data_IF_913540214984
#
_entry.id   IF_913540214984
#
_cell.length_a   1.000
_cell.length_b   1.000
_cell.length_c   1.000
_cell.angle_alpha   90.00
_cell.angle_beta   90.00
_cell.angle_gamma   90.00
#
_symmetry.space_group_name_H-M   'P 1'
#
loop_
_entity.id
_entity.type
_entity.pdbx_description
1 polymer ?
#
# COMPACT_ATOMS: atom_id res chain seq x y z
N UNK A 1 2.17 -18.08 -23.34
CA UNK A 1 2.08 -17.77 -21.97
C UNK A 1 3.28 -17.19 -20.84
N UNK A 2 3.21 -15.97 -20.85
CA UNK A 2 4.42 -15.66 -19.87
C UNK A 2 3.47 -15.89 -18.33
N UNK A 3 3.77 -17.00 -18.02
CA UNK A 3 3.73 -17.22 -16.23
C UNK A 3 4.47 -15.62 -15.49
N UNK A 4 3.20 -15.27 -15.45
CA UNK A 4 3.52 -13.86 -14.20
C UNK A 4 3.94 -14.17 -12.91
N UNK A 5 5.47 -14.84 -12.63
CA UNK A 5 5.92 -15.49 -11.19
C UNK A 5 5.61 -14.18 -10.32
N UNK A 6 5.20 -14.53 -9.53
CA UNK A 6 4.76 -13.81 -8.49
C UNK A 6 5.76 -13.72 -7.47
N UNK A 7 6.75 -12.42 -6.72
CA UNK A 7 6.89 -11.53 -6.66
C UNK A 7 6.50 -10.89 -5.69
N UNK A 8 7.22 -10.84 -3.89
CA UNK A 8 6.57 -10.09 -3.11
C UNK A 8 7.98 -9.77 -2.60
N UNK A 9 7.52 -8.08 -2.04
CA UNK A 9 8.52 -7.22 -1.55
C UNK A 9 8.22 -7.62 -0.01
N UNK A 10 9.37 -7.93 0.72
CA UNK A 10 9.58 -8.22 2.15
C UNK A 10 10.47 -6.41 2.86
N UNK A 11 9.69 -5.70 2.71
CA UNK A 11 10.20 -4.44 3.78
C UNK A 11 9.95 -4.49 5.48
N UNK A 12 8.62 -4.86 5.43
CA UNK A 12 8.09 -4.34 7.01
C UNK A 12 9.08 -5.22 8.11
N UNK A 13 10.00 -4.87 8.76
CA UNK A 13 9.92 -5.79 9.84
C UNK A 13 8.88 -5.82 11.23
N UNK A 14 8.80 -6.86 11.74
CA UNK A 14 8.29 -7.10 13.14
C UNK A 14 7.97 -5.56 13.84
N UNK A 15 6.83 -5.56 14.75
CA UNK A 15 6.38 -4.63 15.58
C UNK A 15 7.22 -3.65 16.23
N UNK A 16 8.12 -4.24 17.05
CA UNK A 16 9.27 -3.48 18.05
C UNK A 16 10.23 -2.66 16.89
N UNK A 17 10.16 -3.04 15.92
CA UNK A 17 10.97 -1.75 15.17
C UNK A 17 10.44 -0.65 14.36
N UNK A 18 11.13 -0.11 13.71
CA UNK A 18 10.45 1.15 12.93
C UNK A 18 9.83 0.59 11.71
N UNK A 19 8.89 -0.36 11.55
CA UNK A 19 8.57 -0.37 10.42
C UNK A 19 8.05 0.31 9.06
N UNK A 20 7.28 1.45 9.48
CA UNK A 20 7.12 2.37 8.50
C UNK A 20 8.27 3.40 8.13
N UNK A 21 9.72 3.40 9.20
CA UNK A 21 11.01 4.01 8.59
C UNK A 21 11.63 3.10 7.83
N UNK A 22 11.45 2.97 6.65
CA UNK A 22 12.17 1.73 5.68
C UNK A 22 13.51 1.92 6.03
N UNK A 23 14.80 3.11 6.71
CA UNK A 23 15.65 3.15 6.60
C UNK A 23 16.25 3.06 8.10
N UNK A 24 15.14 2.49 8.89
CA UNK A 24 15.95 2.17 10.35
C UNK A 24 15.30 0.68 10.47
N UNK A 25 15.21 -0.39 9.28
CA UNK A 25 14.64 -1.59 9.74
C UNK A 25 15.99 -2.58 10.12
N UNK A 26 15.67 -3.38 11.19
CA UNK A 26 17.00 -3.65 11.88
C UNK A 26 17.07 -5.50 11.64
N UNK A 27 16.01 -5.98 10.67
CA UNK A 27 16.72 -6.73 10.18
C UNK A 27 17.75 -7.04 9.43
N UNK A 28 18.38 -8.39 9.93
CA UNK A 28 20.16 -7.98 9.19
C UNK A 28 20.36 -9.28 8.32
N UNK A 29 21.59 -8.60 7.64
CA UNK A 29 21.82 -9.65 6.47
C UNK A 29 23.66 -9.31 6.98
N UNK A 30 24.46 -10.08 7.46
CA UNK A 30 25.75 -10.35 7.25
C UNK A 30 26.93 -11.26 6.66
N UNK A 31 27.88 -10.73 5.70
CA UNK A 31 28.43 -10.85 4.52
C UNK A 31 29.46 -11.92 5.33
N UNK A 32 29.41 -12.91 4.76
CA UNK A 32 30.69 -13.87 4.88
C UNK A 32 30.74 -14.63 3.73
N UNK A 33 31.85 -14.34 3.36
CA UNK A 33 32.92 -14.42 1.79
C UNK A 33 31.98 -13.96 0.84
N UNK A 34 31.48 -15.05 -0.06
CA UNK A 34 30.62 -14.88 -0.87
C UNK A 34 29.19 -15.10 -0.62
N UNK A 35 28.92 -15.17 0.12
CA UNK A 35 27.56 -15.30 1.03
C UNK A 35 27.00 -14.35 1.88
N UNK A 36 26.05 -14.61 2.31
CA UNK A 36 25.11 -13.50 3.27
C UNK A 36 24.38 -14.51 4.25
N UNK A 37 24.63 -14.22 5.27
CA UNK A 37 23.47 -14.86 6.41
C UNK A 37 22.43 -13.72 7.29
N UNK A 38 21.14 -14.12 6.58
CA UNK A 38 20.06 -13.22 7.13
C UNK A 38 19.30 -14.00 8.47
N UNK A 39 18.97 -12.92 8.84
CA UNK A 39 18.19 -13.24 10.23
C UNK A 39 17.29 -12.01 11.10
N UNK A 40 16.53 -12.56 11.46
CA UNK A 40 14.94 -11.99 11.87
C UNK A 40 14.05 -12.17 11.21
N UNK A 41 12.84 -10.79 11.22
CA UNK A 41 11.30 -11.67 11.57
C UNK A 41 11.28 -9.94 10.21
N UNK A 42 9.80 -10.64 9.36
CA UNK A 42 9.10 -9.73 8.29
C UNK A 42 7.74 -10.11 8.94
N UNK A 43 7.33 -9.14 9.01
CA UNK A 43 5.29 -9.53 9.21
C UNK A 43 4.80 -8.39 7.73
N UNK A 44 3.24 -8.62 7.87
CA UNK A 44 2.30 -8.31 6.97
C UNK A 44 3.07 -8.17 5.76
N UNK A 45 3.63 -9.54 5.33
CA UNK A 45 4.21 -9.75 4.31
C UNK A 45 3.46 -10.22 2.82
N UNK A 46 2.74 -9.36 1.70
CA UNK A 46 1.50 -9.28 1.37
C UNK A 46 1.68 -10.70 0.13
N UNK A 47 1.30 -12.11 0.28
CA UNK A 47 1.62 -13.43 -1.11
C UNK A 47 2.28 -13.60 -0.67
N UNK A 48 3.35 -13.45 0.36
CA UNK A 48 4.63 -14.28 1.25
C UNK A 48 3.77 -15.61 0.72
N UNK A 49 2.54 -16.03 1.53
CA UNK A 49 2.18 -17.69 1.75
C UNK A 49 1.33 -18.07 0.27
N UNK A 50 1.22 -17.16 -0.75
CA UNK A 50 0.58 -18.25 -2.17
C UNK A 50 1.64 -19.05 -2.69
N UNK A 51 1.02 -20.40 -3.01
CA UNK A 51 1.62 -21.15 -3.27
C UNK A 51 1.94 -20.80 -4.75
N UNK A 52 2.25 -19.80 -5.14
CA UNK A 52 2.13 -19.50 -6.11
C UNK A 52 3.26 -18.00 -6.36
N UNK A 53 3.76 -18.18 -5.23
CA UNK A 53 4.76 -16.74 -4.98
C UNK A 53 6.53 -17.66 -4.81
N UNK A 54 7.07 -17.51 -5.93
CA UNK A 54 8.55 -17.77 -6.83
C UNK A 54 9.76 -16.95 -5.96
N UNK A 55 9.06 -15.99 -5.60
CA UNK A 55 10.30 -15.07 -5.58
C UNK A 55 10.12 -14.08 -4.34
N UNK A 56 10.78 -13.83 -3.57
CA UNK A 56 11.29 -12.70 -2.10
C UNK A 56 12.23 -12.00 -2.77
N UNK A 57 11.58 -10.66 -2.78
CA UNK A 57 12.34 -9.33 -2.71
C UNK A 57 12.43 -8.57 -1.18
N UNK A 58 13.74 -9.05 -0.80
CA UNK A 58 13.76 -8.86 0.79
C UNK A 58 15.02 -7.78 1.07
N UNK A 59 14.50 -6.49 1.66
CA UNK A 59 15.28 -5.46 1.85
C UNK A 59 15.88 -5.98 4.16
N UNK A 60 16.95 -5.47 4.22
CA UNK A 60 17.52 -5.98 5.45
C UNK A 60 18.88 -5.10 5.28
N UNK A 61 19.01 -4.74 6.71
CA UNK A 61 20.35 -3.85 7.20
C UNK A 61 22.04 -4.97 7.36
N UNK A 62 22.78 -4.03 6.13
CA UNK A 62 23.86 -4.66 5.70
C UNK A 62 25.34 -3.71 6.75
N UNK A 63 24.70 -2.34 7.02
CA UNK A 63 25.61 -1.64 7.54
C UNK A 63 24.97 -0.57 8.54
N UNK A 64 25.20 -1.34 9.22
CA UNK A 64 23.95 -0.28 10.51
C UNK A 64 24.80 1.55 10.77
N UNK A 65 26.09 1.16 10.87
CA UNK A 65 27.14 2.71 10.75
C UNK A 65 26.75 3.18 9.27
N UNK A 66 26.37 3.03 8.40
CA UNK A 66 26.61 4.03 7.38
C UNK A 66 25.24 5.40 7.45
N UNK A 67 25.57 5.74 6.04
CA UNK A 67 24.58 7.00 5.97
C UNK A 67 23.09 6.60 6.05
N UNK A 68 21.93 7.15 6.81
CA UNK A 68 20.71 6.65 6.82
C UNK A 68 20.19 5.74 5.57
N UNK A 69 20.80 6.40 4.46
CA UNK A 69 20.14 5.89 3.27
C UNK A 69 20.75 4.51 2.82
N UNK A 70 21.67 4.44 3.42
CA UNK A 70 22.87 3.50 2.51
C UNK A 70 22.89 2.46 3.50
N UNK A 71 22.14 2.05 4.33
CA UNK A 71 22.66 1.09 5.88
C UNK A 71 21.80 -0.54 4.75
N UNK A 72 21.21 -0.06 4.02
CA UNK A 72 20.09 -1.14 3.60
C UNK A 72 20.44 -1.58 1.88
N UNK A 73 20.60 -3.18 2.29
CA UNK A 73 20.92 -3.92 0.84
C UNK A 73 19.61 -4.29 0.44
N UNK A 74 19.29 -4.62 -0.94
CA UNK A 74 17.74 -5.11 -1.78
C UNK A 74 18.23 -6.56 -1.70
N UNK A 75 17.82 -7.94 -1.93
CA UNK A 75 18.18 -9.07 -2.21
C UNK A 75 16.92 -9.96 -2.59
N UNK A 76 17.21 -10.59 -3.66
CA UNK A 76 16.56 -11.97 -4.21
C UNK A 76 16.75 -13.11 -4.04
N UNK A 77 14.97 -13.89 -3.23
CA UNK A 77 15.72 -15.28 -2.79
C UNK A 77 14.36 -15.82 -3.41
N UNK A 78 15.11 -17.16 -3.40
CA UNK A 78 13.56 -18.26 -3.16
C UNK A 78 12.68 -18.57 -1.86
N UNK A 79 11.52 -17.97 -2.29
CA UNK A 79 10.56 -18.61 -0.93
C UNK A 79 11.09 -20.18 0.10
N UNK A 80 11.52 -20.92 -0.79
CA UNK A 80 12.40 -22.19 -0.65
C UNK A 80 13.72 -22.81 0.39
N UNK A 81 13.84 -21.38 0.33
CA UNK A 81 15.07 -21.38 1.26
C UNK A 81 15.12 -21.61 2.67
N UNK A 82 16.08 -22.85 2.76
CA UNK A 82 16.65 -23.24 4.27
C UNK A 82 16.40 -21.76 5.28
N UNK A 83 15.23 -21.96 5.96
CA UNK A 83 15.86 -20.75 7.43
C UNK A 83 14.70 -20.19 7.15
N UNK A 84 13.68 -20.61 6.67
CA UNK A 84 12.85 -19.35 6.36
C UNK A 84 11.17 -20.08 6.98
N UNK A 85 10.71 -19.26 7.97
CA UNK A 85 9.61 -20.18 7.94
C UNK A 85 8.07 -18.95 7.97
N UNK A 86 7.70 -19.82 7.71
CA UNK A 86 5.81 -18.71 7.98
C UNK A 86 4.96 -19.20 9.06
N UNK A 87 5.46 -18.07 9.81
CA UNK A 87 5.07 -18.35 11.49
C UNK A 87 3.61 -18.50 11.52
N UNK A 88 2.68 -17.56 10.92
CA UNK A 88 1.29 -17.33 10.52
C UNK A 88 0.95 -16.55 9.39
N UNK A 89 -0.53 -16.80 9.00
CA UNK A 89 -1.18 -15.47 8.15
C UNK A 89 -1.76 -14.62 8.89
N UNK A 90 -1.62 -13.43 8.69
CA UNK A 90 -1.76 -11.97 9.36
C UNK A 90 -3.59 -12.06 9.19
N UNK A 91 -4.09 -11.43 10.14
CA UNK A 91 -5.80 -11.35 9.63
C UNK A 91 -6.05 -9.71 10.26
N UNK A 92 -6.63 -9.70 8.40
CA UNK A 92 -7.06 -8.05 8.16
C UNK A 92 -8.39 -7.90 8.79
N UNK A 93 -9.26 -7.40 9.63
CA UNK A 93 -10.92 -7.53 10.02
C UNK A 93 -11.16 -8.89 10.04
N UNK A 94 -10.62 -9.79 10.86
CA UNK A 94 -11.10 -11.29 10.74
C UNK A 94 -10.66 -11.93 9.61
N UNK A 95 -10.33 -11.34 8.55
CA UNK A 95 -10.07 -11.92 7.36
C UNK A 95 -8.54 -12.40 6.68
N UNK A 96 -8.21 -13.81 6.69
CA UNK A 96 -6.67 -14.11 6.24
C UNK A 96 -6.58 -13.50 4.68
N UNK A 97 -7.17 -13.39 3.73
CA UNK A 97 -7.19 -12.52 2.23
C UNK A 97 -6.52 -13.71 1.62
N UNK A 98 -6.90 -15.35 1.70
CA UNK A 98 -5.91 -16.37 1.31
C UNK A 98 -6.96 -16.03 -0.39
N UNK A 99 -6.13 -16.46 -0.96
CA UNK A 99 -4.59 -17.05 -1.06
C UNK A 99 -3.51 -16.46 -0.99
N UNK A 100 -3.40 -14.97 -1.32
CA UNK A 100 -2.61 -13.89 -1.52
C UNK A 100 -2.38 -13.73 -0.27
N UNK A 101 -3.14 -13.07 1.04
CA UNK A 101 -2.79 -13.23 2.44
C UNK A 101 -2.00 -12.28 2.92
N UNK A 102 -1.41 -12.14 3.78
CA UNK A 102 -0.38 -11.26 4.13
C UNK A 102 0.17 -12.38 5.73
N UNK A 103 1.65 -12.72 5.28
CA UNK A 103 2.59 -13.30 6.12
C UNK A 103 3.57 -12.59 7.45
N UNK A 104 3.52 -13.48 8.47
CA UNK A 104 4.85 -13.52 9.37
C UNK A 104 5.89 -14.39 9.29
N UNK A 105 6.41 -13.44 8.88
CA UNK A 105 7.98 -15.00 8.25
C UNK A 105 9.45 -14.77 9.06
N UNK A 106 9.58 -15.47 9.70
CA UNK A 106 11.31 -15.97 10.67
C UNK A 106 12.10 -16.14 9.54
N UNK A 107 13.34 -15.48 9.81
CA UNK A 107 14.72 -16.45 8.85
C UNK A 107 15.71 -16.21 9.93
N UNK A 108 15.81 -17.85 10.12
CA UNK A 108 17.28 -18.23 10.89
C UNK A 108 18.37 -18.73 10.12
N UNK A 109 19.50 -17.86 10.02
CA UNK A 109 20.65 -18.41 9.57
C UNK A 109 20.25 -18.68 8.16
N UNK A 110 19.37 -17.75 7.14
CA UNK A 110 19.45 -18.16 6.02
C UNK A 110 20.49 -17.44 4.85
N UNK A 111 21.29 -18.65 4.44
CA UNK A 111 22.44 -18.60 3.56
C UNK A 111 21.66 -18.49 2.28
N UNK A 112 22.18 -17.29 1.90
CA UNK A 112 22.24 -17.17 0.12
C UNK A 112 23.60 -16.33 -0.35
N UNK A 113 23.48 -16.79 -1.65
CA UNK A 113 24.96 -16.44 -2.57
C UNK A 113 24.97 -14.72 -2.53
N UNK A 114 25.98 -14.00 -2.81
CA UNK A 114 26.02 -12.72 -3.33
C UNK A 114 25.94 -12.28 -4.65
N UNK A 115 25.37 -13.16 -5.23
CA UNK A 115 24.43 -12.67 -6.52
C UNK A 115 23.19 -12.74 -6.17
N UNK A 116 22.73 -12.66 -5.57
CA UNK A 116 21.17 -12.41 -4.82
C UNK A 116 21.30 -10.77 -4.52
N UNK A 117 22.18 -10.24 -4.37
CA UNK A 117 22.20 -8.91 -4.65
C UNK A 117 21.60 -8.02 -5.37
N UNK A 118 20.57 -7.17 -5.38
CA UNK A 118 19.76 -6.11 -6.79
C UNK A 118 20.47 -4.75 -6.88
N UNK A 119 21.08 -4.72 -7.75
CA UNK A 119 21.78 -3.03 -7.76
C UNK A 119 22.66 -2.93 -7.06
N UNK A 120 23.24 -3.61 -6.16
CA UNK A 120 24.69 -3.62 -5.57
C UNK A 120 24.45 -3.02 -3.88
N UNK A 121 25.32 -3.30 -3.09
CA UNK A 121 25.44 -3.29 -1.50
C UNK A 121 25.19 -1.14 -1.10
N UNK A 122 24.02 -1.58 0.05
CA UNK A 122 23.83 -0.54 0.63
C UNK A 122 22.96 0.58 -0.30
N UNK A 123 21.99 0.09 -1.45
CA UNK A 123 21.45 1.21 -2.40
C UNK A 123 19.99 0.45 -2.35
N UNK A 124 19.56 -0.65 -0.79
CA UNK A 124 18.20 -1.39 -1.23
C UNK A 124 16.94 -0.08 -0.71
N UNK A 125 17.51 0.91 -0.36
CA UNK A 125 16.48 2.09 0.13
C UNK A 125 15.79 2.58 -1.51
N UNK A 126 17.03 3.18 -2.42
CA UNK A 126 16.92 3.38 -3.76
C UNK A 126 15.97 2.52 -4.62
N UNK A 127 16.43 1.44 -4.36
CA UNK A 127 15.39 0.27 -4.94
C UNK A 127 13.88 0.33 -4.46
N UNK A 128 13.86 0.47 -3.59
CA UNK A 128 12.64 0.52 -2.46
C UNK A 128 11.59 2.01 -3.01
N UNK A 129 12.99 2.94 -3.32
CA UNK A 129 11.93 3.55 -3.52
C UNK A 129 11.54 4.40 -4.82
N UNK A 130 11.85 3.59 -5.58
CA UNK A 130 12.03 3.68 -7.25
C UNK A 130 10.61 2.43 -7.64
N UNK A 131 10.37 1.57 -7.03
CA UNK A 131 9.43 0.47 -6.80
C UNK A 131 7.93 1.88 -6.43
N UNK A 132 8.21 2.34 -5.29
CA UNK A 132 7.38 2.48 -4.13
C UNK A 132 6.59 4.00 -5.09
N UNK A 133 7.04 5.00 -5.64
CA UNK A 133 6.90 6.12 -6.30
C UNK A 133 5.28 5.17 -7.16
N UNK A 134 5.39 4.94 -8.36
CA UNK A 134 4.41 4.45 -9.53
C UNK A 134 3.55 3.45 -8.57
N UNK A 135 3.76 2.56 -7.62
CA UNK A 135 2.71 1.59 -6.91
C UNK A 135 1.94 2.16 -6.25
N UNK A 136 2.57 4.08 -5.33
CA UNK A 136 1.70 4.66 -5.02
C UNK A 136 0.25 5.16 -6.11
N UNK A 137 0.29 5.91 -6.92
CA UNK A 137 0.03 6.11 -8.19
C UNK A 137 -1.13 4.94 -8.35
N UNK A 138 -0.61 3.55 -8.46
CA UNK A 138 -1.40 2.93 -8.58
C UNK A 138 -2.30 2.34 -7.69
N UNK A 139 -2.16 2.28 -6.93
CA UNK A 139 -3.15 2.58 -5.36
C UNK A 139 -4.44 3.14 -5.73
N UNK A 140 -4.08 4.57 -5.71
CA UNK A 140 -5.08 5.48 -5.77
C UNK A 140 -5.85 5.21 -6.80
N UNK A 141 -5.37 4.43 -8.14
CA UNK A 141 -6.55 4.79 -9.41
C UNK A 141 -7.31 3.38 -9.02
N UNK A 142 -6.79 2.64 -8.64
CA UNK A 142 -7.76 1.13 -8.02
C UNK A 142 -8.56 1.59 -7.11
N UNK A 143 -8.36 3.04 -5.83
CA UNK A 143 -9.22 2.87 -4.80
C UNK A 143 -10.25 3.81 -5.73
N UNK A 144 -9.92 5.09 -6.81
CA UNK A 144 -11.08 5.59 -6.96
C UNK A 144 -11.71 4.53 -8.36
N UNK A 145 -11.55 3.83 -8.68
CA UNK A 145 -12.19 2.59 -9.17
C UNK A 145 -13.17 2.22 -8.22
N UNK A 146 -12.86 1.54 -7.15
CA UNK A 146 -13.60 1.20 -6.28
C UNK A 146 -14.68 2.17 -5.41
N UNK A 147 -14.11 3.27 -5.81
CA UNK A 147 -15.14 4.54 -5.15
C UNK A 147 -16.40 4.57 -6.32
N UNK A 148 -15.68 4.53 -7.69
CA UNK A 148 -17.01 4.79 -9.06
C UNK A 148 -17.88 3.69 -8.65
N UNK A 149 -16.77 2.14 -8.37
CA UNK A 149 -18.18 0.70 -8.23
C UNK A 149 -18.93 1.31 -7.27
N UNK A 150 -18.76 1.76 -6.03
CA UNK A 150 -19.72 2.05 -4.74
C UNK A 150 -20.75 2.53 -5.13
N UNK A 151 -19.95 3.90 -5.72
CA UNK A 151 -20.93 4.98 -5.84
C UNK A 151 -22.34 4.43 -7.16
N UNK A 152 -22.15 3.33 -8.13
CA UNK A 152 -22.71 2.34 -9.38
C UNK A 152 -23.99 1.98 -8.10
N UNK A 153 -23.51 1.35 -7.37
CA UNK A 153 -23.98 0.63 -6.65
C UNK A 153 -25.07 1.05 -5.51
N UNK A 154 -24.72 2.26 -5.12
CA UNK A 154 -25.55 3.29 -4.56
C UNK A 154 -26.93 3.57 -5.16
N UNK A 155 -26.18 4.44 -6.54
CA UNK A 155 -27.08 4.78 -7.43
C UNK A 155 -28.31 3.36 -7.94
N UNK A 156 -28.08 2.30 -8.26
CA UNK A 156 -28.71 1.10 -8.48
C UNK A 156 -29.08 0.76 -7.45
N UNK A 157 -29.19 1.08 -6.31
CA UNK A 157 -29.84 0.37 -4.81
C UNK A 157 -30.89 1.35 -4.53
N UNK A 158 -30.54 2.81 -4.52
CA UNK A 158 -31.18 3.94 -4.93
C UNK A 158 -32.42 4.16 -5.11
N UNK A 159 -32.04 3.76 -6.50
CA UNK A 159 -33.05 3.76 -7.78
C UNK A 159 -34.42 2.72 -7.34
N UNK A 160 -33.80 1.52 -6.96
CA UNK A 160 -34.84 0.22 -7.34
C UNK A 160 -35.24 -0.29 -5.86
N UNK A 161 -34.38 0.40 -4.88
CA UNK A 161 -35.29 0.05 -3.73
C UNK A 161 -36.55 1.09 -2.84
N UNK A 162 -37.51 0.67 -2.56
CA UNK A 162 -38.24 1.85 -2.11
C UNK A 162 -38.65 1.26 -0.28
N UNK A 163 -39.06 2.46 0.15
CA UNK A 163 -39.12 2.79 2.07
C UNK A 163 -40.02 3.89 2.34
N UNK A 164 -40.93 3.56 3.33
CA UNK A 164 -42.05 4.82 2.95
C UNK A 164 -42.65 5.27 2.37
N UNK A 165 -43.19 4.31 0.89
CA UNK A 165 -43.97 4.82 -0.44
C UNK A 165 -43.03 5.71 -1.28
N UNK A 166 -41.54 6.03 -1.19
CA UNK A 166 -40.30 6.71 -1.84
C UNK A 166 -39.11 5.74 -2.36
N UNK A 167 -38.87 5.91 -3.36
CA UNK A 167 -37.41 5.72 -3.44
C UNK A 167 -36.59 6.20 -2.67
N UNK A 168 -35.07 4.87 -2.47
CA UNK A 168 -34.34 5.90 -0.84
C UNK A 168 -34.01 6.75 -1.66
N UNK A 169 -33.33 7.21 -2.67
CA UNK A 169 -32.85 8.55 -3.43
C UNK A 169 -33.80 9.38 -3.39
N UNK A 170 -35.21 9.46 -2.93
CA UNK A 170 -36.15 10.66 -2.52
C UNK A 170 -36.12 10.52 -1.08
N UNK A 171 -35.44 9.96 -0.37
CA UNK A 171 -35.53 10.29 0.94
C UNK A 171 -34.30 10.92 2.09
N UNK A 172 -34.52 11.86 2.70
CA UNK A 172 -32.99 12.16 3.54
C UNK A 172 -32.33 13.20 2.62
N UNK A 173 -31.10 12.92 2.63
CA UNK A 173 -30.08 13.65 1.95
C UNK A 173 -29.20 12.89 0.85
N UNK A 174 -29.66 11.93 0.58
CA UNK A 174 -29.36 10.88 -0.36
C UNK A 174 -29.07 11.39 -1.91
N UNK A 175 -29.78 12.80 -2.55
CA UNK A 175 -28.90 13.17 -3.65
C UNK A 175 -27.75 13.87 -3.40
N UNK A 176 -27.68 14.85 -2.03
CA UNK A 176 -26.67 15.27 -1.98
C UNK A 176 -25.07 14.55 -1.40
N UNK A 177 -25.55 13.29 -0.82
CA UNK A 177 -24.44 12.21 -0.98
C UNK A 177 -23.91 11.82 -2.14
N UNK A 178 -24.94 11.17 -2.95
CA UNK A 178 -24.57 11.00 -4.78
C UNK A 178 -23.78 11.96 -5.16
N UNK A 179 -24.46 13.35 -5.14
CA UNK A 179 -23.78 14.37 -5.78
C UNK A 179 -22.13 14.80 -5.38
N UNK A 180 -22.13 14.29 -4.22
CA UNK A 180 -20.63 14.85 -3.40
C UNK A 180 -19.66 14.09 -3.63
N UNK A 181 -20.24 12.11 -3.68
CA UNK A 181 -19.43 11.03 -3.72
C UNK A 181 -18.80 11.81 -5.43
N UNK A 182 -19.94 11.94 -6.30
CA UNK A 182 -19.16 12.11 -7.90
C UNK A 182 -18.12 13.13 -7.88
N UNK A 183 -18.30 14.40 -7.21
CA UNK A 183 -17.56 15.49 -7.09
C UNK A 183 -16.12 14.89 -6.50
N UNK A 184 -16.14 14.32 -5.29
CA UNK A 184 -14.56 13.95 -4.65
C UNK A 184 -14.38 13.01 -5.55
N UNK A 185 -14.91 12.06 -6.02
CA UNK A 185 -13.95 11.15 -7.29
C UNK A 185 -13.33 11.80 -8.00
N UNK A 186 -14.36 12.36 -9.16
CA UNK A 186 -13.65 13.47 -10.01
C UNK A 186 -12.45 14.34 -9.41
N UNK A 187 -12.77 14.82 -8.50
CA UNK A 187 -11.32 15.88 -7.74
C UNK A 187 -9.82 14.88 -7.53
N UNK A 188 -10.44 13.52 -6.75
CA UNK A 188 -9.46 12.82 -6.61
C UNK A 188 -8.65 12.26 -7.97
N UNK A 189 -9.50 11.80 -9.03
CA UNK A 189 -9.17 11.22 -10.49
C UNK A 189 -8.31 12.28 -11.10
N UNK A 190 -8.56 13.47 -10.73
CA UNK A 190 -7.76 14.70 -11.77
C UNK A 190 -6.23 15.09 -11.14
N UNK A 191 -6.50 14.67 -9.40
CA UNK A 191 -5.03 15.13 -9.10
C UNK A 191 -3.84 13.59 -9.49
N UNK A 192 -4.66 12.41 -9.30
CA UNK A 192 -4.06 11.48 -9.18
C UNK A 192 -4.11 11.28 -10.89
N UNK A 193 -4.19 11.79 -12.04
CA UNK A 193 -3.53 12.17 -13.17
C UNK A 193 -2.97 12.92 -13.15
N UNK A 194 -2.32 14.19 -12.61
CA UNK A 194 -2.05 15.45 -12.57
C UNK A 194 -0.32 14.67 -11.84
N UNK A 195 -0.41 13.66 -10.94
CA UNK A 195 0.28 12.97 -10.38
C UNK A 195 1.21 11.98 -11.30
N UNK A 196 0.30 11.33 -12.20
CA UNK A 196 1.35 10.04 -13.09
C UNK A 196 1.56 11.35 -14.51
N UNK A 197 1.09 12.39 -15.00
CA UNK A 197 1.37 13.39 -15.49
C UNK A 197 2.97 13.94 -15.45
N UNK A 198 2.97 14.85 -14.13
CA UNK A 198 4.57 15.12 -13.32
C UNK A 198 5.39 13.48 -13.23
N UNK A 199 5.09 12.98 -13.13
CA UNK A 199 5.88 11.48 -13.19
C UNK A 199 6.68 10.98 -14.94
N UNK A 200 5.91 11.15 -15.47
CA UNK A 200 5.89 10.85 -16.84
C UNK A 200 6.70 12.06 -17.88
N UNK A 201 6.38 13.08 -17.45
CA UNK A 201 7.04 14.47 -17.63
C UNK A 201 8.11 15.21 -17.01
N UNK A 202 8.28 14.94 -15.73
CA UNK A 202 9.08 15.77 -15.01
C UNK A 202 9.87 15.10 -14.19
N UNK A 203 9.91 13.30 -14.26
CA UNK A 203 10.09 11.89 -13.11
C UNK A 203 10.03 12.38 -11.62
N UNK A 204 10.62 11.06 -11.38
CA UNK A 204 10.05 10.83 -9.91
C UNK A 204 9.97 11.61 -8.99
N UNK A 205 11.44 12.70 -9.06
CA UNK A 205 11.50 13.48 -7.55
C UNK A 205 10.65 14.39 -8.09
N UNK A 206 10.34 15.08 -8.81
CA UNK A 206 9.44 16.21 -9.39
C UNK A 206 7.23 15.42 -9.11
N UNK A 207 7.57 14.99 -9.28
CA UNK A 207 6.45 13.77 -8.74
C UNK A 207 5.78 13.56 -7.59
N UNK A 208 6.52 13.34 -6.48
CA UNK A 208 7.06 12.64 -5.16
C UNK A 208 5.86 13.89 -4.41
N UNK A 209 5.58 15.07 -4.66
CA UNK A 209 4.49 15.89 -3.94
C UNK A 209 3.24 15.51 -4.19
N UNK A 210 3.17 15.29 -4.96
CA UNK A 210 1.86 14.87 -5.72
C UNK A 210 0.99 13.21 -5.60
N UNK A 211 2.12 13.12 -5.56
CA UNK A 211 2.15 11.46 -5.26
C UNK A 211 1.63 11.25 -3.86
N UNK A 212 2.29 12.26 -2.88
CA UNK A 212 2.12 12.03 -1.27
C UNK A 212 0.61 13.18 -1.02
N UNK A 213 0.04 13.76 -1.90
CA UNK A 213 -1.34 14.41 -1.93
C UNK A 213 -2.39 13.12 -2.22
N UNK A 214 -2.12 12.84 -3.27
CA UNK A 214 -2.86 11.93 -4.05
C UNK A 214 -3.43 10.38 -2.89
N UNK A 215 -1.76 9.86 -2.11
CA UNK A 215 -1.83 8.78 -1.31
C UNK A 215 -2.52 8.99 -0.43
N UNK A 216 -2.84 10.78 0.15
CA UNK A 216 -3.91 10.61 1.72
C UNK A 216 -5.67 11.12 0.84
N UNK A 217 -5.59 11.47 0.12
CA UNK A 217 -7.02 11.85 -0.52
C UNK A 217 -7.71 10.62 -1.29
N UNK A 218 -7.33 9.91 -1.91
CA UNK A 218 -7.55 9.07 -2.79
C UNK A 218 -8.23 7.90 -1.83
N UNK A 219 -7.47 7.24 -0.65
CA UNK A 219 -8.36 6.63 0.49
C UNK A 219 -9.07 6.69 1.07
N UNK A 220 -9.14 8.19 1.67
CA UNK A 220 -9.93 8.76 2.52
C UNK A 220 -11.23 8.81 1.50
N UNK A 221 -11.39 9.62 0.55
CA UNK A 221 -12.67 9.57 -0.44
C UNK A 221 -13.25 8.30 -0.95
N UNK A 222 -12.45 7.63 -1.00
CA UNK A 222 -13.12 5.81 -1.27
C UNK A 222 -13.38 5.36 -0.47
N UNK A 223 -13.07 5.47 0.86
CA UNK A 223 -13.38 5.10 2.12
C UNK A 223 -15.22 5.44 2.40
N UNK A 224 -14.57 6.69 2.86
CA UNK A 224 -16.08 7.61 2.44
C UNK A 224 -17.09 7.44 1.59
N UNK A 225 -16.96 7.35 0.19
CA UNK A 225 -18.26 6.53 -0.75
C UNK A 225 -18.25 5.19 -0.59
N UNK A 226 -17.76 4.59 -0.02
CA UNK A 226 -18.17 3.25 0.32
C UNK A 226 -18.80 2.90 1.74
N UNK A 227 -18.37 3.65 2.76
CA UNK A 227 -19.17 3.41 3.77
C UNK A 227 -20.27 4.27 3.24
N UNK A 228 -20.82 5.46 2.73
CA UNK A 228 -21.99 5.69 2.45
C UNK A 228 -22.83 4.66 1.21
N UNK A 229 -22.33 4.21 0.43
CA UNK A 229 -23.20 2.84 -0.44
C UNK A 229 -23.09 1.93 0.62
N UNK A 230 -22.24 1.63 1.88
CA UNK A 230 -22.68 0.46 2.92
C UNK A 230 -23.91 1.04 3.49
N UNK A 231 -24.20 2.55 4.26
CA UNK A 231 -25.18 2.88 4.36
C UNK A 231 -26.64 3.14 3.96
N UNK A 232 -26.78 2.92 2.72
CA UNK A 232 -27.89 2.94 1.68
C UNK A 232 -27.99 1.74 1.38
N UNK A 233 -27.46 0.41 1.47
CA UNK A 233 -27.88 -0.59 1.55
C UNK A 233 -28.40 -1.19 2.47
N UNK A 234 -28.16 -0.46 3.97
CA UNK A 234 -28.37 -1.14 5.36
C UNK A 234 -27.53 -2.67 5.76
N UNK A 235 -27.86 -3.19 5.88
CA UNK A 235 -27.97 -4.56 6.80
C UNK A 235 -27.48 -5.34 5.49
N UNK A 236 -27.20 -5.24 4.79
CA UNK A 236 -26.93 -5.82 3.20
C UNK A 236 -25.86 -5.34 2.86
N UNK A 237 -25.44 -4.43 2.80
CA UNK A 237 -24.21 -3.32 2.95
C UNK A 237 -23.24 -3.84 3.52
N UNK A 238 -23.34 -4.81 4.99
CA UNK A 238 -22.30 -4.96 5.37
C UNK A 238 -21.97 -6.57 5.33
N UNK A 239 -22.77 -7.15 4.28
CA UNK A 239 -23.03 -8.73 4.21
C UNK A 239 -22.22 -9.25 3.17
N UNK A 240 -22.00 -10.54 3.37
CA UNK A 240 -20.94 -10.90 2.13
C UNK A 240 -21.99 -10.77 0.66
N UNK A 241 -23.18 -10.79 0.61
CA UNK A 241 -24.05 -10.68 -0.64
C UNK A 241 -24.08 -9.21 -1.36
N UNK A 242 -22.95 -8.39 -0.93
CA UNK A 242 -22.98 -7.23 -1.70
C UNK A 242 -20.98 -7.28 -0.93
N UNK A 243 -20.02 -7.08 -2.31
CA UNK A 243 -18.58 -6.71 -2.24
C UNK A 243 -18.44 -5.21 -1.03
N UNK A 244 -19.37 -4.40 -0.46
CA UNK A 244 -19.20 -3.27 -0.14
C UNK A 244 -18.14 -3.38 1.09
N UNK A 245 -18.67 -3.89 2.02
CA UNK A 245 -17.70 -4.25 3.08
C UNK A 245 -16.11 -4.84 2.82
N UNK A 246 -16.32 -6.03 2.01
CA UNK A 246 -15.04 -6.28 1.12
C UNK A 246 -14.02 -5.26 1.17
N UNK A 247 -14.78 -4.18 -0.02
CA UNK A 247 -14.52 -2.85 -0.95
C UNK A 247 -13.69 -1.96 0.59
N UNK A 248 -14.18 -2.07 1.16
CA UNK A 248 -14.32 -0.97 2.85
C UNK A 248 -12.98 -0.95 3.36
N UNK A 249 -12.84 -2.57 3.75
CA UNK A 249 -11.94 -3.16 4.35
C UNK A 249 -10.50 -3.41 3.43
N UNK A 250 -10.44 -3.34 2.34
CA UNK A 250 -9.04 -3.06 1.68
C UNK A 250 -9.28 -1.74 1.45
N UNK A 251 -10.14 -0.87 1.53
CA UNK A 251 -9.52 0.48 1.17
C UNK A 251 -8.66 0.92 2.57
N UNK A 252 -9.53 0.22 3.25
CA UNK A 252 -8.87 1.42 4.80
C UNK A 252 -7.49 0.84 5.23
N UNK A 253 -6.76 -0.49 4.36
CA UNK A 253 -5.64 -0.65 4.98
C UNK A 253 -4.70 -0.02 3.74
N UNK A 254 -5.55 0.61 2.57
CA UNK A 254 -4.01 1.70 1.72
C UNK A 254 -3.67 2.99 2.65
N UNK A 255 -4.79 3.10 3.84
CA UNK A 255 -4.69 4.24 4.66
C UNK A 255 -2.77 3.81 4.69
N UNK A 256 -2.28 2.38 5.32
CA UNK A 256 -1.35 1.91 5.82
C UNK A 256 -0.05 1.48 4.64
N UNK A 257 -0.64 1.11 3.87
CA UNK A 257 -0.29 0.23 2.77
C UNK A 257 1.13 1.50 1.99
N UNK A 258 2.47 0.99 1.53
CA UNK A 258 3.02 1.98 1.28
C UNK A 258 3.54 3.63 1.56
N UNK A 259 3.09 3.71 2.96
CA UNK A 259 3.65 5.16 3.67
C UNK A 259 2.36 5.16 4.40
N UNK A 260 2.18 5.26 5.96
CA UNK A 260 0.73 5.65 6.24
C UNK A 260 0.58 7.23 6.11
N UNK A 261 -0.65 7.67 6.39
CA UNK A 261 -0.80 9.12 6.03
C UNK A 261 -0.27 10.10 6.35
N UNK A 262 0.01 9.69 7.83
CA UNK A 262 0.99 10.83 8.78
C UNK A 262 2.61 11.08 8.08
N UNK A 263 2.72 10.23 7.43
CA UNK A 263 4.00 9.96 6.58
C UNK A 263 3.84 11.40 5.36
N UNK A 264 2.83 10.61 4.28
CA UNK A 264 2.72 11.35 3.29
C UNK A 264 2.07 13.33 3.49
N UNK A 265 1.69 13.28 4.54
CA UNK A 265 0.76 14.72 5.28
C UNK A 265 2.31 15.53 5.81
N UNK A 266 3.44 14.52 6.18
CA UNK A 266 4.28 15.84 6.49
C UNK A 266 5.41 16.12 5.57
N UNK A 267 5.13 14.94 4.06
CA UNK A 267 5.66 15.11 2.89
C UNK A 267 5.54 16.38 2.55
N UNK A 268 3.70 16.49 2.12
CA UNK A 268 2.89 17.59 1.57
C UNK A 268 3.57 18.85 2.30
N UNK A 269 3.51 18.82 3.48
CA UNK A 269 3.77 19.82 4.59
C UNK A 269 5.15 20.97 4.38
N UNK A 270 6.12 19.81 4.72
CA UNK A 270 7.10 20.16 4.69
C UNK A 270 7.72 20.68 3.05
N UNK A 271 7.08 20.06 1.92
CA UNK A 271 7.52 21.08 0.58
C UNK A 271 6.95 22.49 0.54
N UNK A 272 5.95 22.21 0.91
CA UNK A 272 4.80 23.85 1.32
C UNK A 272 5.76 24.60 1.98
N UNK A 273 5.85 24.21 3.12
CA UNK A 273 7.10 25.14 3.85
C UNK A 273 8.12 25.41 3.79
N UNK A 274 8.70 24.77 2.61
CA UNK A 274 10.18 25.39 2.10
C UNK A 274 10.44 26.40 1.18
N UNK A 275 8.75 26.17 0.90
CA UNK A 275 8.76 27.54 -0.34
C UNK A 275 9.28 29.27 0.06
N UNK A 276 8.61 28.87 1.96
CA UNK A 276 8.85 30.09 2.17
C UNK A 276 10.17 30.35 3.41
N UNK A 277 10.99 29.28 3.35
CA UNK A 277 12.20 29.56 4.58
C UNK A 277 12.75 30.38 3.91
N UNK A 278 13.69 30.53 2.90
CA UNK A 278 14.19 31.43 2.20
C UNK A 278 13.63 32.86 1.66
N UNK A 279 12.24 33.10 2.42
CA UNK A 279 11.93 34.44 2.72
C UNK A 279 12.13 35.12 3.89
N UNK A 280 12.82 34.15 4.82
CA UNK A 280 12.71 34.79 6.41
C UNK A 280 13.77 35.22 6.43
N UNK A 281 14.87 35.12 5.71
CA UNK A 281 16.61 35.11 5.80
C UNK A 281 16.79 36.58 5.34
#
# INVERSE_FOLDING_TARGET
>A
TTCRRQRQMCIRDRPNTASSDAAQLAFSAIKEGESWVLNGEKWWISGAGDPRCDLYILLACTDPSASKHNRHTMFVLDPKTPGIEILRPMQVFGNDDAPHGHMHLKFTDVRISSSSVVLGEGRGFEVAQGRLGPGRIHHCMRAIGQAEKALEMMCRRGLSREAFGKRLTDLGGNYDIIANARMEIEMSRLLCLKAAYMMDTAGVRAAQPWISKIKVIAPLMAGKVIDEAMQLHGAAGISQDFDLANMWTHIRTLRFADGPDAVHRRQVARAELKKYTNSLT
#
